data_IF_004668116439
#
_entry.id   IF_004668116439
#
_cell.length_a   1.000
_cell.length_b   1.000
_cell.length_c   1.000
_cell.angle_alpha   90.00
_cell.angle_beta   90.00
_cell.angle_gamma   90.00
#
_symmetry.space_group_name_H-M   'P 1'
#
loop_
_entity.id
_entity.type
_entity.pdbx_description
1 polymer ?
#
# COMPACT_ATOMS: atom_id res chain seq x y z
N UNK A 1 27.08 2.40 -5.37
CA UNK A 1 26.70 1.41 -5.16
C UNK A 1 26.37 1.24 -3.78
N UNK A 2 27.01 0.85 -3.26
CA UNK A 2 27.91 0.90 -1.59
C UNK A 2 26.88 1.89 -0.92
N UNK A 3 28.26 3.32 -1.24
CA UNK A 3 27.22 4.53 -0.63
C UNK A 3 25.79 4.75 -0.78
N UNK A 4 25.26 4.37 -2.00
CA UNK A 4 23.60 4.63 -2.39
C UNK A 4 22.83 4.05 -0.94
N UNK A 5 23.21 2.93 -0.75
CA UNK A 5 22.30 1.68 -0.35
C UNK A 5 22.87 2.30 1.42
N UNK A 6 23.92 3.06 1.84
CA UNK A 6 24.18 3.87 2.87
C UNK A 6 23.58 4.94 3.42
N UNK A 7 23.34 5.25 2.33
CA UNK A 7 22.67 6.97 2.73
C UNK A 7 21.27 6.42 2.46
N UNK A 8 20.34 5.65 2.23
CA UNK A 8 18.81 4.74 1.91
C UNK A 8 18.60 4.33 3.68
N UNK A 9 19.67 3.24 3.38
CA UNK A 9 19.47 2.57 5.16
C UNK A 9 19.29 4.15 6.09
N UNK A 10 20.27 5.45 6.23
CA UNK A 10 20.38 6.03 6.94
C UNK A 10 18.80 7.18 6.94
N UNK A 11 18.60 7.49 5.60
CA UNK A 11 17.20 7.99 5.31
C UNK A 11 16.10 7.29 6.25
N UNK A 12 16.23 5.97 6.11
CA UNK A 12 15.03 4.82 6.15
C UNK A 12 15.24 5.15 7.37
N UNK A 13 16.14 5.10 8.46
CA UNK A 13 16.46 5.02 10.07
C UNK A 13 15.93 6.37 10.77
N UNK A 14 16.65 7.61 9.71
CA UNK A 14 15.89 8.81 10.55
C UNK A 14 14.73 8.63 10.03
N UNK A 15 13.97 8.14 9.12
CA UNK A 15 12.37 8.32 9.30
C UNK A 15 11.57 7.14 10.31
N UNK A 16 12.29 6.31 9.91
CA UNK A 16 11.58 5.18 11.61
C UNK A 16 11.81 6.00 12.63
N UNK A 17 12.78 6.77 12.98
CA UNK A 17 13.22 7.67 14.31
C UNK A 17 12.13 8.62 14.38
N UNK A 18 11.67 9.41 13.08
CA UNK A 18 10.99 11.07 13.11
C UNK A 18 9.77 10.49 13.41
N UNK A 19 9.13 9.44 13.12
CA UNK A 19 7.88 9.12 13.11
C UNK A 19 7.25 8.04 13.86
N UNK A 20 8.09 7.57 14.69
CA UNK A 20 7.55 6.97 16.15
C UNK A 20 7.04 7.71 17.46
N UNK A 21 5.91 7.45 17.06
CA UNK A 21 5.07 8.01 18.43
C UNK A 21 4.66 7.36 19.07
N UNK A 22 5.08 5.58 18.38
CA UNK A 22 4.84 4.46 19.58
C UNK A 22 6.06 3.56 19.80
N UNK A 23 5.70 3.05 21.16
CA UNK A 23 7.11 2.62 21.62
C UNK A 23 7.07 1.50 20.51
N UNK A 24 8.18 0.97 19.92
CA UNK A 24 8.45 0.09 18.83
C UNK A 24 9.14 -1.07 20.18
N UNK A 25 8.51 -1.96 19.61
CA UNK A 25 9.01 -3.21 20.72
C UNK A 25 9.98 -3.74 20.03
N UNK A 26 10.98 -4.28 21.86
CA UNK A 26 11.99 -4.75 22.06
C UNK A 26 12.83 -5.28 20.65
N UNK A 27 12.26 -6.34 19.73
CA UNK A 27 12.50 -6.51 18.81
C UNK A 27 12.97 -5.84 17.72
N UNK A 28 11.58 -4.84 17.48
CA UNK A 28 12.49 -3.63 16.66
C UNK A 28 13.55 -2.71 16.77
N UNK A 29 13.29 -2.44 17.98
CA UNK A 29 14.53 -1.68 18.36
C UNK A 29 16.34 -2.96 18.43
N UNK A 30 15.94 -3.91 18.96
CA UNK A 30 17.22 -4.56 18.57
C UNK A 30 17.25 -4.83 16.70
N UNK A 31 16.32 -5.14 16.36
CA UNK A 31 16.61 -4.80 14.40
C UNK A 31 17.20 -3.95 14.06
N UNK A 32 16.43 -2.53 14.14
CA UNK A 32 17.14 -1.58 13.60
C UNK A 32 18.62 -0.74 14.44
N UNK A 33 19.20 -1.91 15.45
CA UNK A 33 20.38 -1.58 16.28
C UNK A 33 21.14 -2.53 15.60
N UNK A 34 20.80 -3.75 14.58
CA UNK A 34 21.37 -4.71 14.22
C UNK A 34 21.52 -4.17 12.71
N UNK A 35 20.65 -3.29 12.02
CA UNK A 35 21.22 -2.74 10.66
C UNK A 35 22.07 -1.60 10.70
N UNK A 36 22.64 -0.58 12.23
CA UNK A 36 23.52 -0.05 12.11
C UNK A 36 24.28 -0.28 12.11
N UNK A 37 24.32 -1.73 12.51
CA UNK A 37 25.90 -3.12 12.90
C UNK A 37 25.95 -3.27 11.25
N UNK A 38 25.44 -3.19 10.56
CA UNK A 38 26.07 -3.92 9.19
C UNK A 38 25.63 -5.18 8.87
N UNK A 39 24.03 -5.37 9.31
CA UNK A 39 23.61 -6.61 9.24
C UNK A 39 23.01 -6.31 7.24
N UNK A 40 24.00 -7.63 6.56
CA UNK A 40 23.51 -7.57 5.46
C UNK A 40 22.26 -8.18 5.19
N UNK A 41 21.59 -7.08 4.61
CA UNK A 41 19.97 -8.17 4.23
C UNK A 41 20.31 -8.48 2.93
N UNK A 42 19.41 -9.48 2.32
CA UNK A 42 19.02 -9.44 1.03
C UNK A 42 18.09 -8.68 0.38
N UNK A 43 18.87 -8.50 -0.63
CA UNK A 43 18.02 -7.51 -1.53
C UNK A 43 16.55 -8.05 -1.88
N UNK A 44 15.49 -7.37 -1.08
CA UNK A 44 13.68 -7.91 -1.43
C UNK A 44 12.99 -6.99 -1.77
N UNK A 45 12.29 -6.96 -2.37
CA UNK A 45 11.14 -5.80 -2.85
C UNK A 45 10.54 -4.72 -1.77
N UNK A 46 10.02 -4.19 -1.84
CA UNK A 46 9.93 -2.98 -1.11
C UNK A 46 8.02 -3.85 -0.69
N UNK A 47 7.35 -3.75 0.69
CA UNK A 47 5.95 -3.56 0.83
C UNK A 47 5.63 -2.17 0.57
N UNK A 48 4.07 -2.37 -0.49
CA UNK A 48 3.39 -0.98 -0.17
C UNK A 48 1.65 -1.79 0.46
N UNK A 49 1.10 -1.16 0.95
CA UNK A 49 0.03 -1.50 1.26
C UNK A 49 -0.91 -0.61 0.93
N UNK A 50 -2.41 -1.10 0.28
CA UNK A 50 -3.26 -0.35 0.14
C UNK A 50 -4.40 -0.57 1.20
N UNK A 51 -5.61 -0.09 0.76
CA UNK A 51 -6.70 -0.25 1.55
C UNK A 51 -8.27 0.32 0.78
N UNK A 52 -8.44 -0.49 0.52
CA UNK A 52 -10.22 -0.35 -0.43
C UNK A 52 -11.44 -0.37 0.91
N UNK A 53 -11.43 0.98 1.12
CA UNK A 53 -12.68 1.26 1.91
C UNK A 53 -13.98 1.39 1.69
N UNK A 54 -14.91 0.66 1.81
CA UNK A 54 -16.05 0.34 1.61
C UNK A 54 -17.24 1.15 2.49
N UNK A 55 -18.12 2.47 2.20
CA UNK A 55 -19.21 2.83 2.81
C UNK A 55 -20.49 1.63 2.85
N UNK A 56 -21.29 2.54 3.54
CA UNK A 56 -22.84 1.42 3.69
C UNK A 56 -23.74 1.99 2.53
N UNK A 57 -23.33 2.95 1.68
CA UNK A 57 -23.90 3.30 0.16
C UNK A 57 -23.19 2.16 -0.51
N UNK A 58 -22.21 1.40 -0.57
CA UNK A 58 -21.22 0.31 -1.73
C UNK A 58 -20.32 1.70 -2.47
N UNK A 59 -19.68 2.56 -1.83
CA UNK A 59 -18.68 3.41 -2.53
C UNK A 59 -17.56 2.94 -2.19
N UNK A 60 -16.98 3.77 -2.78
CA UNK A 60 -15.16 2.88 -2.40
C UNK A 60 -14.26 4.38 -1.95
N UNK A 61 -13.66 4.68 -0.96
CA UNK A 61 -13.12 5.52 -0.94
C UNK A 61 -11.76 5.83 -1.64
N UNK A 62 -11.32 6.97 -2.78
CA UNK A 62 -10.31 6.89 -3.73
C UNK A 62 -9.64 8.62 -3.08
N UNK A 63 -7.97 8.70 -3.20
CA UNK A 63 -7.66 9.65 -2.97
C UNK A 63 -6.82 10.33 -4.68
N UNK A 64 -7.48 11.48 -4.64
CA UNK A 64 -6.40 12.20 -5.62
C UNK A 64 -4.98 12.72 -5.36
N UNK A 65 -3.59 11.93 -5.71
CA UNK A 65 -2.56 12.10 -5.48
C UNK A 65 -2.21 14.01 -6.47
N UNK A 66 -1.52 14.26 -5.24
CA UNK A 66 -0.83 15.92 -5.44
C UNK A 66 -0.03 15.40 -6.49
N UNK A 67 0.31 14.70 -6.49
CA UNK A 67 1.55 14.91 -7.35
C UNK A 67 1.79 14.50 -9.05
N UNK A 68 0.44 13.06 -9.16
CA UNK A 68 0.41 12.79 -10.74
C UNK A 68 -1.14 13.26 -11.39
N UNK A 69 -1.82 13.82 -10.20
CA UNK A 69 -3.86 14.11 -10.51
C UNK A 69 -4.02 12.62 -10.96
N UNK A 70 -3.73 11.39 -10.67
CA UNK A 70 -4.68 10.05 -10.73
C UNK A 70 -5.11 9.65 -9.28
N UNK A 71 -6.54 9.31 -9.37
CA UNK A 71 -7.11 8.56 -8.38
C UNK A 71 -6.61 7.26 -8.04
N UNK A 72 -6.60 7.12 -6.70
CA UNK A 72 -6.68 5.31 -6.48
C UNK A 72 -6.47 5.66 -4.87
N UNK A 73 -7.48 4.16 -4.45
CA UNK A 73 -7.30 3.95 -2.95
C UNK A 73 -6.08 3.75 -2.24
N UNK A 74 -6.85 4.67 -1.14
CA UNK A 74 -5.51 4.65 -0.36
C UNK A 74 -4.45 4.04 -0.33
N UNK A 75 -3.30 4.45 -0.27
CA UNK A 75 -1.92 3.67 -0.11
C UNK A 75 -0.65 4.24 0.13
N UNK A 76 0.42 3.42 1.28
CA UNK A 76 1.46 3.50 1.61
C UNK A 76 2.55 2.55 1.88
N UNK A 77 3.81 2.59 1.91
CA UNK A 77 4.90 1.95 2.45
C UNK A 77 4.58 1.50 3.62
N UNK A 78 4.80 0.35 3.82
CA UNK A 78 5.24 -0.70 5.31
C UNK A 78 5.81 0.03 6.22
N UNK A 79 5.61 0.72 6.89
CA UNK A 79 6.53 0.97 7.86
C UNK A 79 6.86 0.16 9.08
N UNK A 80 8.43 0.14 9.44
CA UNK A 80 8.90 -0.72 9.78
C UNK A 80 8.84 -0.27 11.83
N UNK A 81 8.06 -1.58 12.37
CA UNK A 81 6.92 -1.38 13.63
C UNK A 81 5.68 -1.84 13.55
N UNK A 82 4.96 -1.63 12.09
CA UNK A 82 3.75 -1.54 11.53
C UNK A 82 3.79 -2.94 11.23
N UNK A 83 2.39 -3.91 11.08
CA UNK A 83 1.65 -4.75 10.59
C UNK A 83 1.29 -3.77 9.20
N UNK A 84 0.98 -4.73 8.43
CA UNK A 84 0.29 -4.34 6.94
C UNK A 84 -0.68 -3.80 7.13
N UNK A 85 -1.12 -4.88 8.50
CA UNK A 85 -3.32 -4.18 8.41
C UNK A 85 -3.38 -2.63 9.20
N UNK A 86 -2.27 -3.01 10.03
CA UNK A 86 -1.93 -1.43 10.91
C UNK A 86 -2.09 0.23 10.08
N UNK A 87 -0.89 -0.39 9.24
CA UNK A 87 -0.21 0.76 7.83
C UNK A 87 -1.36 1.11 7.09
N UNK A 88 -2.12 -0.33 6.53
CA UNK A 88 -3.79 0.29 5.68
C UNK A 88 -4.79 1.12 6.99
N UNK A 89 -4.78 0.85 7.98
CA UNK A 89 -5.89 1.98 8.54
C UNK A 89 -5.32 3.40 9.24
N UNK A 90 -4.08 3.16 8.99
CA UNK A 90 -2.81 4.61 9.20
C UNK A 90 -2.95 5.00 7.73
N UNK A 91 -2.63 4.98 6.96
CA UNK A 91 -2.57 5.83 5.81
C UNK A 91 -3.97 5.95 5.50
N UNK A 92 -5.19 5.90 5.65
CA UNK A 92 -6.81 5.62 5.25
C UNK A 92 -6.69 6.88 5.99
N UNK A 93 -6.50 6.79 7.65
CA UNK A 93 -6.60 8.01 8.17
C UNK A 93 -5.98 9.37 7.91
N UNK A 94 -4.57 9.03 7.65
CA UNK A 94 -4.00 10.57 7.61
C UNK A 94 -3.86 10.57 5.68
N UNK A 95 -4.56 10.37 5.02
CA UNK A 95 -4.40 10.71 3.61
C UNK A 95 -6.38 11.10 3.17
N UNK A 96 -7.32 10.55 3.91
CA UNK A 96 -8.50 11.25 3.84
C UNK A 96 -9.20 11.10 5.03
N UNK A 97 -8.79 11.57 6.20
CA UNK A 97 -9.59 11.22 7.54
C UNK A 97 -10.48 10.67 8.22
N UNK A 98 -10.54 9.23 7.70
CA UNK A 98 -11.53 8.41 7.32
C UNK A 98 -11.16 7.52 8.73
N UNK A 99 -12.00 7.10 9.75
CA UNK A 99 -11.65 5.82 10.18
C UNK A 99 -12.18 4.75 9.66
N UNK A 100 -11.37 3.64 9.84
CA UNK A 100 -11.50 2.33 8.74
C UNK A 100 -11.03 1.60 9.71
N UNK A 101 -11.68 0.19 9.72
CA UNK A 101 -11.51 -1.43 10.21
C UNK A 101 -11.09 -2.28 9.06
N UNK A 102 -10.00 -2.80 9.41
CA UNK A 102 -9.82 -4.00 8.64
C UNK A 102 -10.38 -5.21 8.21
N UNK A 103 -11.22 -5.64 7.14
CA UNK A 103 -12.01 -6.86 7.37
C UNK A 103 -11.01 -7.67 6.89
N UNK A 104 -10.26 -8.15 5.58
CA UNK A 104 -9.58 -9.21 5.13
C UNK A 104 -8.22 -8.52 4.22
N UNK A 105 -7.21 -9.18 3.96
CA UNK A 105 -6.58 -8.86 2.67
C UNK A 105 -7.61 -9.33 1.35
N UNK A 106 -7.18 -9.04 0.21
CA UNK A 106 -7.99 -9.25 -1.20
C UNK A 106 -6.85 -8.87 -2.26
N UNK A 107 -5.92 -8.67 -2.39
CA UNK A 107 -5.13 -8.54 -3.15
C UNK A 107 -3.63 -8.71 -2.57
N UNK A 108 -2.42 -9.74 -3.51
CA UNK A 108 -1.18 -9.53 -3.36
C UNK A 108 -0.62 -9.15 -4.75
N UNK A 109 0.26 -8.22 -5.14
CA UNK A 109 0.23 -7.93 -6.40
C UNK A 109 1.69 -7.63 -6.55
N UNK A 110 2.56 -8.11 -8.04
CA UNK A 110 3.82 -7.29 -7.74
C UNK A 110 3.31 -5.97 -8.46
N UNK A 111 3.91 -5.04 -8.17
CA UNK A 111 3.83 -4.28 -8.61
C UNK A 111 4.58 -3.60 -10.23
N UNK A 112 6.20 -4.56 -9.96
CA UNK A 112 6.53 -4.14 -11.48
C UNK A 112 6.15 -4.38 -12.05
N UNK A 113 5.86 -5.85 -12.25
CA UNK A 113 5.08 -7.12 -13.28
C UNK A 113 3.64 -6.12 -13.93
N UNK A 114 2.92 -5.43 -12.75
CA UNK A 114 1.55 -4.44 -13.46
C UNK A 114 1.83 -2.69 -13.89
N UNK A 115 3.56 -2.57 -14.00
CA UNK A 115 3.99 -1.17 -14.01
C UNK A 115 3.35 -0.34 -13.72
N UNK A 116 3.12 -0.15 -12.44
CA UNK A 116 2.91 0.52 -11.06
C UNK A 116 3.90 1.90 -10.82
N UNK A 117 5.23 0.49 -10.82
CA UNK A 117 6.09 1.46 -10.17
C UNK A 117 7.56 0.78 -10.67
N UNK A 118 8.91 1.77 -10.52
CA UNK A 118 10.22 1.13 -11.41
C UNK A 118 10.73 0.56 -10.68
N UNK A 119 10.36 0.44 -8.75
CA UNK A 119 11.39 0.20 -7.88
C UNK A 119 10.11 -1.37 -7.53
N UNK A 120 11.12 -2.39 -7.60
CA UNK A 120 10.74 -3.91 -7.38
C UNK A 120 9.76 -3.35 -5.94
N UNK A 121 8.57 -3.95 -6.10
CA UNK A 121 7.50 -3.23 -4.64
C UNK A 121 6.26 -4.71 -5.01
N UNK A 122 6.33 -5.33 -3.66
CA UNK A 122 4.62 -6.09 -3.37
C UNK A 122 3.79 -5.15 -2.90
N UNK A 123 2.57 -5.34 -3.40
CA UNK A 123 1.25 -4.33 -2.77
C UNK A 123 0.52 -5.23 -2.22
N UNK A 124 0.53 -5.43 -0.51
CA UNK A 124 -0.38 -5.68 -0.31
C UNK A 124 -1.94 -4.87 0.31
N UNK A 125 -2.93 -5.63 -0.01
CA UNK A 125 -4.31 -4.64 -0.07
C UNK A 125 -4.97 -5.27 0.57
N UNK A 126 -5.93 -4.86 1.48
CA UNK A 126 -6.93 -4.82 2.20
C UNK A 126 -8.08 -4.63 1.92
N UNK A 127 -8.95 -5.23 2.12
CA UNK A 127 -11.00 -4.64 2.00
C UNK A 127 -11.02 -4.27 3.69
N UNK A 128 -11.02 -2.79 3.64
CA UNK A 128 -11.64 -2.60 4.96
C UNK A 128 -12.95 -1.83 5.10
N UNK A 129 -14.02 -1.58 6.01
CA UNK A 129 -15.19 -0.99 5.74
C UNK A 129 -14.79 0.43 6.80
N UNK A 130 -15.79 1.70 6.44
CA UNK A 130 -15.75 2.97 7.01
C UNK A 130 -16.35 2.58 8.53
N UNK A 131 -15.76 3.24 9.45
CA UNK A 131 -16.61 3.74 10.85
C UNK A 131 -16.79 5.07 10.58
N UNK A 132 -16.52 6.00 9.58
CA UNK A 132 -16.86 6.99 9.41
C UNK A 132 -16.11 8.36 9.68
N UNK A 133 -15.94 9.50 10.07
CA UNK A 133 -15.05 10.49 9.85
C UNK A 133 -15.53 11.78 9.09
N UNK A 134 -14.62 12.37 9.02
CA UNK A 134 -14.46 13.88 7.99
C UNK A 134 -13.68 14.03 6.97
N UNK A 135 -14.10 13.48 5.48
CA UNK A 135 -13.19 13.83 4.43
C UNK A 135 -12.40 15.07 4.53
N UNK A 136 -11.11 14.63 4.19
CA UNK A 136 -10.19 15.63 4.46
C UNK A 136 -8.96 15.12 3.88
N UNK A 137 -8.51 15.94 2.88
CA UNK A 137 -7.29 15.09 1.55
C UNK A 137 -6.08 15.97 2.23
N UNK A 138 -5.18 15.06 3.09
CA UNK A 138 -3.82 15.13 3.54
C UNK A 138 -3.37 16.68 2.65
N UNK A 139 -2.52 17.59 2.91
CA UNK A 139 -2.83 19.08 2.12
C UNK A 139 -1.16 18.77 1.54
N UNK A 140 -0.16 17.40 1.87
CA UNK A 140 0.87 17.73 0.66
C UNK A 140 1.18 16.48 -0.20
N UNK A 141 0.02 15.24 -0.33
CA UNK A 141 -0.02 14.51 -0.55
C UNK A 141 -1.14 13.77 -1.68
N UNK A 142 -2.39 14.73 -1.15
CA UNK A 142 -3.60 14.43 -1.64
C UNK A 142 -4.05 15.73 -2.30
N UNK A 143 -4.92 15.48 -3.38
CA UNK A 143 -5.29 16.81 -4.29
C UNK A 143 -6.87 17.53 -3.45
N UNK A 144 -7.14 15.99 -3.42
CA UNK A 144 -8.73 15.83 -3.10
C UNK A 144 -8.93 14.21 -2.74
N UNK A 145 -10.35 14.23 -2.23
CA UNK A 145 -10.76 12.61 -1.36
C UNK A 145 -12.25 12.72 -1.62
N UNK A 146 -12.64 11.28 -1.72
CA UNK A 146 -14.24 10.94 -1.68
C UNK A 146 -14.60 9.32 -2.10
N UNK A 147 -15.74 9.65 -1.83
CA UNK A 147 -16.23 8.10 -2.19
C UNK A 147 -16.93 8.17 -3.01
N UNK A 148 -16.74 6.95 -4.07
CA UNK A 148 -17.41 6.82 -5.51
C UNK A 148 -18.10 5.23 -5.77
N UNK A 149 -19.40 5.69 -6.31
CA UNK A 149 -19.27 4.22 -7.21
C UNK A 149 -19.12 3.75 -8.39
N UNK A 150 -19.06 2.63 -8.46
CA UNK A 150 -18.53 1.90 -9.65
C UNK A 150 -18.94 2.31 -11.04
N UNK A 151 -20.11 2.91 -11.00
CA UNK A 151 -20.06 3.80 -12.31
C UNK A 151 -19.68 5.08 -12.54
N UNK A 152 -19.36 5.30 -11.20
CA UNK A 152 -19.17 7.22 -10.87
C UNK A 152 -17.46 7.53 -10.49
N UNK A 153 -16.25 6.25 -10.92
CA UNK A 153 -15.44 6.57 -11.22
C UNK A 153 -14.72 7.89 -11.77
N UNK A 154 -13.89 8.21 -11.03
CA UNK A 154 -12.95 9.74 -11.64
C UNK A 154 -12.41 9.17 -13.08
N UNK A 155 -12.48 9.58 -14.26
CA UNK A 155 -12.02 10.00 -15.40
C UNK A 155 -10.04 9.36 -15.20
N UNK A 156 -9.75 9.90 -14.30
CA UNK A 156 -7.94 9.87 -14.24
C UNK A 156 -7.90 8.50 -12.98
N UNK A 157 -8.80 7.68 -13.25
CA UNK A 157 -8.50 6.60 -12.29
C UNK A 157 -7.28 5.27 -12.18
N UNK A 158 -6.46 5.43 -11.77
CA UNK A 158 -5.30 4.54 -12.03
C UNK A 158 -5.66 3.13 -12.13
N UNK A 159 -5.89 2.80 -13.27
CA UNK A 159 -5.95 1.10 -13.76
C UNK A 159 -7.15 0.53 -13.22
N UNK A 160 -8.28 1.25 -13.06
CA UNK A 160 -9.51 0.79 -12.30
C UNK A 160 -9.37 -1.05 -12.77
N UNK A 161 -9.00 -1.02 -14.55
CA UNK A 161 -9.69 -2.51 -14.89
C UNK A 161 -9.00 -3.45 -13.91
N UNK A 162 -7.98 -3.24 -13.46
CA UNK A 162 -7.25 -4.48 -12.39
C UNK A 162 -7.44 -4.49 -11.06
N UNK A 163 -8.63 -3.94 -10.49
CA UNK A 163 -8.66 -3.66 -9.18
C UNK A 163 -10.63 -3.64 -8.92
N UNK A 164 -10.76 -2.58 -9.70
CA UNK A 164 -12.12 -1.92 -9.40
C UNK A 164 -13.08 -3.36 -8.83
N UNK A 165 -13.19 -4.23 -10.30
CA UNK A 165 -14.40 -4.82 -10.32
C UNK A 165 -14.34 -6.05 -9.09
N UNK A 166 -13.12 -6.56 -8.55
CA UNK A 166 -12.53 -7.29 -7.76
C UNK A 166 -12.75 -6.35 -5.88
N UNK A 167 -13.05 -5.18 -6.08
CA UNK A 167 -12.97 -4.18 -4.87
C UNK A 167 -14.21 -3.88 -5.01
N UNK A 168 -14.82 -3.67 -5.55
CA UNK A 168 -16.73 -3.83 -5.35
C UNK A 168 -16.98 -5.11 -5.28
N UNK A 169 -16.95 -5.88 -6.01
CA UNK A 169 -17.52 -7.31 -5.11
C UNK A 169 -16.90 -7.45 -3.76
N UNK A 170 -15.82 -7.38 -3.46
CA UNK A 170 -15.36 -7.73 -1.87
C UNK A 170 -16.04 -6.78 -1.11
N UNK A 171 -16.65 -5.54 -1.42
CA UNK A 171 -17.72 -4.23 -0.34
C UNK A 171 -19.04 -4.87 -0.19
N UNK A 172 -19.75 -5.46 -1.55
CA UNK A 172 -20.54 -5.98 -1.70
C UNK A 172 -21.20 -7.44 -0.96
N UNK A 173 -19.90 -7.34 -0.05
CA UNK A 173 -19.57 -8.82 0.66
C UNK A 173 -20.32 -10.22 -0.30
N UNK A 174 -19.77 -9.80 -1.73
CA UNK A 174 -19.64 -11.08 -2.38
C UNK A 174 -18.21 -12.17 -2.00
N UNK A 175 -18.61 -13.67 -2.36
CA UNK A 175 -17.08 -14.14 -1.93
C UNK A 175 -16.35 -13.52 -2.86
N UNK A 176 -15.04 -13.49 -2.47
CA UNK A 176 -13.85 -13.27 -3.44
C UNK A 176 -12.41 -13.86 -2.85
N UNK A 177 -11.57 -14.23 -4.00
CA UNK A 177 -9.97 -15.28 -3.33
C UNK A 177 -9.72 -14.02 -3.41
N UNK A 178 -8.29 -14.01 -2.55
CA UNK A 178 -7.25 -13.37 -2.76
C UNK A 178 -6.62 -13.24 -4.05
N UNK A 179 -6.59 -12.08 -4.83
CA UNK A 179 -6.09 -11.75 -6.13
C UNK A 179 -4.54 -11.81 -5.79
N UNK A 180 -4.20 -12.72 -7.00
CA UNK A 180 -2.72 -12.50 -7.21
C UNK A 180 -1.97 -12.91 -8.06
N UNK A 181 -0.98 -12.46 -8.71
CA UNK A 181 0.04 -12.97 -9.84
C UNK A 181 -0.06 -14.56 -10.17
N UNK A 182 -0.52 -15.01 -10.77
CA UNK A 182 -0.06 -16.05 -11.44
C UNK A 182 1.41 -16.34 -11.71
N UNK A 183 2.25 -17.78 -11.56
CA UNK A 183 3.53 -18.26 -11.53
C UNK A 183 3.28 -18.33 -13.01
N UNK A 184 4.51 -17.29 -13.38
CA UNK A 184 4.97 -17.54 -14.95
C UNK A 184 5.95 -18.82 -14.96
N UNK A 185 6.07 -19.15 -16.15
CA UNK A 185 7.87 -19.89 -16.76
C UNK A 185 8.96 -19.74 -15.45
N UNK A 186 9.44 -20.17 -15.34
CA UNK A 186 10.47 -19.57 -13.94
C UNK A 186 10.89 -18.57 -14.47
N UNK A 187 11.80 -17.58 -14.40
CA UNK A 187 12.55 -16.81 -15.26
C UNK A 187 13.56 -17.14 -14.95
N UNK A 188 14.32 -18.05 -13.53
CA UNK A 188 15.54 -18.28 -13.58
C UNK A 188 15.95 -19.66 -14.20
N UNK A 189 15.15 -20.07 -14.72
CA UNK A 189 15.53 -21.34 -16.14
C UNK A 189 16.70 -20.73 -16.89
N UNK A 190 16.52 -19.83 -17.38
CA UNK A 190 16.97 -19.29 -18.65
C UNK A 190 16.58 -19.28 -19.77
N UNK A 191 16.73 -18.75 -20.45
CA UNK A 191 15.90 -19.19 -21.96
C UNK A 191 16.87 -20.20 -22.60
N UNK A 192 16.40 -21.49 -23.02
CA UNK A 192 17.01 -22.71 -23.50
C UNK A 192 17.96 -22.42 -24.55
N UNK A 193 17.42 -21.46 -24.89
CA UNK A 193 18.71 -20.76 -26.37
C UNK A 193 19.44 -19.52 -26.24
N UNK A 194 19.71 -18.59 -24.50
CA UNK A 194 20.91 -18.35 -24.92
C UNK A 194 22.17 -19.06 -24.04
#
# INVERSE_FOLDING_TARGET
QERFEEVLAVAADIRAHSEVGIEADEQVQDWLGGVGSGIAGYVTPKITVGAIVGDDDGRILLVQRADSGWWLYPTGWSDVGYSPSEVAVKEVREETGIDCEVVRPIAILDGMRLGFHPVPLVSIVFHCRSLGGELKAHPLECSDVGFFAESELPERTARPELWAPHAFSAIRGEPVDVLFDHPRDPPWLGDPAS
#
